data_IF_123363627526
#
_entry.id   IF_123363627526
#
_cell.length_a   1.000
_cell.length_b   1.000
_cell.length_c   1.000
_cell.angle_alpha   90.00
_cell.angle_beta   90.00
_cell.angle_gamma   90.00
#
_symmetry.space_group_name_H-M   'P 1'
#
loop_
_entity.id
_entity.type
_entity.pdbx_description
1 polymer ?
#
# COMPACT_ATOMS: atom_id res chain seq x y z
N UNK A 1 -42.58 -55.78 17.79
CA UNK A 1 -41.14 -55.21 17.46
C UNK A 1 -41.07 -54.23 18.54
N UNK A 2 -40.24 -54.17 19.74
CA UNK A 2 -40.01 -53.36 20.97
C UNK A 2 -38.97 -52.84 20.63
N UNK A 3 -38.90 -51.93 20.67
CA UNK A 3 -37.69 -50.42 21.13
C UNK A 3 -37.28 -50.29 22.10
N UNK A 4 -36.42 -50.86 23.12
CA UNK A 4 -35.44 -50.17 23.98
C UNK A 4 -34.89 -49.35 24.14
N UNK A 5 -35.29 -48.16 24.78
CA UNK A 5 -34.35 -47.04 25.16
C UNK A 5 -33.34 -46.99 25.95
N UNK A 6 -32.22 -47.04 25.76
CA UNK A 6 -31.06 -47.18 26.89
C UNK A 6 -31.17 -45.48 27.29
N UNK A 7 -31.27 -45.63 28.73
CA UNK A 7 -31.17 -44.03 29.40
C UNK A 7 -29.34 -43.90 29.46
N UNK A 8 -28.55 -43.33 28.96
CA UNK A 8 -27.50 -42.70 29.67
C UNK A 8 -27.30 -41.82 30.43
N UNK A 9 -27.10 -42.02 32.33
CA UNK A 9 -26.76 -41.56 32.88
C UNK A 9 -25.33 -40.48 33.03
N UNK A 10 -25.46 -39.35 32.80
CA UNK A 10 -24.14 -38.88 32.85
C UNK A 10 -24.00 -38.28 34.30
N UNK A 11 -22.35 -38.67 35.09
CA UNK A 11 -22.13 -38.62 36.23
C UNK A 11 -21.29 -36.70 35.67
N UNK A 12 -21.40 -35.87 36.50
CA UNK A 12 -21.07 -34.43 36.73
C UNK A 12 -20.17 -34.69 37.99
N UNK A 13 -19.15 -34.49 37.79
CA UNK A 13 -18.41 -34.88 38.63
C UNK A 13 -18.18 -33.27 38.57
N UNK A 14 -18.12 -32.73 40.34
CA UNK A 14 -18.14 -31.01 40.32
C UNK A 14 -16.47 -31.36 40.76
N UNK A 15 -15.31 -30.67 40.16
CA UNK A 15 -14.09 -30.27 40.93
C UNK A 15 -13.92 -28.87 41.54
N UNK A 16 -14.22 -28.45 42.95
CA UNK A 16 -13.75 -27.60 43.53
C UNK A 16 -12.41 -27.04 43.55
N UNK A 17 -12.04 -26.20 42.53
CA UNK A 17 -10.44 -25.31 42.83
C UNK A 17 -10.23 -24.60 43.48
N UNK A 18 -9.56 -24.72 44.61
CA UNK A 18 -9.20 -23.77 45.40
C UNK A 18 -8.22 -22.83 45.37
N UNK A 19 -8.63 -21.78 44.90
CA UNK A 19 -7.61 -20.74 44.60
C UNK A 19 -6.70 -20.29 45.76
N UNK A 20 -5.72 -20.68 45.76
CA UNK A 20 -4.59 -19.78 46.52
C UNK A 20 -4.10 -18.85 45.94
N UNK A 21 -4.28 -17.57 46.24
CA UNK A 21 -4.06 -16.32 45.80
C UNK A 21 -2.27 -15.99 46.71
N UNK A 22 -1.56 -16.62 45.79
CA UNK A 22 -0.12 -16.23 45.97
C UNK A 22 0.23 -14.13 45.76
N UNK A 23 0.61 -13.88 46.80
CA UNK A 23 0.76 -12.29 46.93
C UNK A 23 1.89 -12.28 45.67
N UNK A 24 1.95 -11.08 44.62
CA UNK A 24 2.36 -11.05 43.60
C UNK A 24 3.38 -10.14 43.83
N UNK A 25 4.82 -10.41 43.08
CA UNK A 25 6.06 -9.81 44.02
C UNK A 25 5.86 -8.62 43.85
N UNK A 26 7.10 -7.59 44.61
CA UNK A 26 6.69 -6.04 44.16
C UNK A 26 7.66 -5.89 42.69
N UNK A 27 6.77 -5.27 42.14
CA UNK A 27 7.96 -5.04 40.92
C UNK A 27 8.67 -4.02 41.09
N UNK A 28 10.46 -4.35 41.43
CA UNK A 28 11.33 -3.60 41.61
C UNK A 28 11.03 -3.04 40.11
N UNK A 29 10.73 -1.69 39.43
CA UNK A 29 11.03 -0.81 38.59
C UNK A 29 12.62 -0.69 37.98
N UNK A 30 12.79 -1.87 36.79
CA UNK A 30 14.32 -1.80 36.42
C UNK A 30 14.31 -0.63 35.31
N UNK A 31 15.51 0.23 35.44
CA UNK A 31 16.00 0.88 34.68
C UNK A 31 15.94 0.15 33.89
N UNK A 32 15.84 0.46 32.24
CA UNK A 32 15.90 -0.06 31.21
C UNK A 32 17.26 -0.06 31.01
N UNK A 33 18.00 -1.10 30.89
CA UNK A 33 19.90 -0.81 30.28
C UNK A 33 19.72 -0.57 28.61
N UNK A 34 20.25 0.33 28.84
CA UNK A 34 20.65 0.42 27.19
C UNK A 34 21.74 -0.49 27.01
N UNK A 35 21.33 -1.59 25.70
CA UNK A 35 22.40 -2.44 25.37
C UNK A 35 23.22 -1.64 24.46
N UNK A 36 24.24 -1.53 24.81
CA UNK A 36 25.13 -1.19 23.48
C UNK A 36 25.37 -2.08 22.24
N UNK A 37 24.65 -1.50 20.94
CA UNK A 37 24.65 -2.92 19.93
C UNK A 37 26.19 -3.28 19.82
N UNK A 38 26.64 -4.86 19.53
CA UNK A 38 27.71 -5.34 19.40
C UNK A 38 27.95 -4.70 17.90
N UNK A 39 29.44 -4.61 18.04
CA UNK A 39 30.56 -4.09 17.02
C UNK A 39 30.49 -5.17 15.87
N UNK A 40 29.61 -4.81 14.37
CA UNK A 40 29.86 -5.91 13.82
C UNK A 40 28.27 -5.51 13.07
N UNK A 41 27.16 -4.98 13.42
CA UNK A 41 25.79 -4.90 12.91
C UNK A 41 26.32 -3.62 11.80
N UNK A 42 25.20 -3.99 10.66
CA UNK A 42 25.42 -2.76 9.56
C UNK A 42 25.29 -1.95 10.52
N UNK A 43 26.20 -0.58 10.29
CA UNK A 43 25.90 0.79 10.62
C UNK A 43 24.89 1.28 10.27
N UNK A 44 23.40 1.82 11.21
CA UNK A 44 22.89 2.15 11.05
C UNK A 44 22.96 3.60 10.99
N UNK A 45 23.08 4.65 10.37
CA UNK A 45 23.77 5.64 10.31
C UNK A 45 22.22 7.27 10.64
N UNK A 46 21.12 6.24 11.08
CA UNK A 46 19.98 6.74 11.24
C UNK A 46 20.21 7.56 12.81
N UNK A 47 19.21 8.21 13.14
CA UNK A 47 19.13 9.27 14.79
C UNK A 47 19.33 7.98 15.67
N UNK A 48 20.14 7.93 16.66
CA UNK A 48 20.87 6.65 17.52
C UNK A 48 19.55 6.74 18.48
N UNK A 49 18.60 7.60 18.70
CA UNK A 49 17.33 7.74 19.92
C UNK A 49 15.80 7.96 19.24
N UNK A 50 15.50 6.61 19.37
CA UNK A 50 14.20 6.60 19.12
C UNK A 50 13.39 7.58 20.21
N UNK A 51 13.21 8.60 20.15
CA UNK A 51 12.42 9.08 21.40
C UNK A 51 11.05 8.38 21.63
N UNK A 52 11.12 7.43 22.28
CA UNK A 52 9.74 6.94 22.82
C UNK A 52 8.98 7.76 23.31
N UNK A 53 7.93 8.83 23.14
CA UNK A 53 7.58 9.85 24.07
C UNK A 53 6.92 9.05 24.87
N UNK A 54 6.96 8.78 26.18
CA UNK A 54 6.47 8.26 27.61
C UNK A 54 4.72 8.99 27.72
N UNK A 55 3.90 8.70 27.38
CA UNK A 55 2.55 9.38 27.51
C UNK A 55 1.86 9.08 26.27
N UNK A 56 2.04 8.85 25.08
CA UNK A 56 1.42 8.96 24.08
C UNK A 56 0.15 7.65 24.26
N UNK A 57 -0.67 8.09 23.85
CA UNK A 57 -2.21 7.17 24.33
C UNK A 57 -1.76 6.33 23.41
N UNK A 58 -2.09 4.83 23.39
CA UNK A 58 -2.26 3.63 22.43
C UNK A 58 -3.23 3.88 21.64
N UNK A 59 -4.42 4.47 22.11
CA UNK A 59 -5.45 4.83 20.87
C UNK A 59 -5.38 6.05 20.26
N UNK A 60 -4.19 6.68 20.25
CA UNK A 60 -3.81 7.79 19.20
C UNK A 60 -4.11 6.95 18.03
N UNK A 61 -5.74 7.76 17.61
CA UNK A 61 -6.35 7.91 16.22
C UNK A 61 -5.52 8.64 14.98
N UNK A 62 -4.32 9.05 15.18
CA UNK A 62 -3.44 9.83 14.27
C UNK A 62 -2.91 8.61 13.77
N UNK A 63 -3.16 7.17 13.65
CA UNK A 63 -3.19 6.00 12.31
C UNK A 63 -3.96 6.32 11.27
N UNK A 64 -4.91 6.65 11.58
CA UNK A 64 -6.35 6.94 10.66
C UNK A 64 -6.02 8.24 9.94
N UNK A 65 -5.08 8.98 10.27
CA UNK A 65 -4.91 9.99 9.06
C UNK A 65 -3.69 9.99 8.33
N UNK A 66 -2.75 8.85 8.63
CA UNK A 66 -2.40 8.08 7.72
C UNK A 66 -2.79 6.75 6.84
N UNK A 67 -4.26 6.98 6.69
CA UNK A 67 -5.27 5.72 5.21
C UNK A 67 -6.09 7.45 4.78
N UNK A 68 -6.32 6.92 3.63
CA UNK A 68 -7.23 7.38 2.78
C UNK A 68 -8.44 6.09 2.19
N UNK A 69 -9.24 6.84 1.62
CA UNK A 69 -10.24 5.97 0.74
C UNK A 69 -11.39 6.74 -0.15
N UNK A 70 -11.03 6.28 -1.46
CA UNK A 70 -12.13 7.27 -2.39
C UNK A 70 -13.22 7.12 -1.87
N UNK A 71 -14.02 6.27 -1.60
CA UNK A 71 -15.37 6.29 -1.14
C UNK A 71 -15.99 8.04 -0.17
N UNK A 72 -14.91 7.92 0.39
CA UNK A 72 -15.40 9.41 1.44
C UNK A 72 -14.52 10.34 0.49
N UNK A 73 -14.07 10.49 -0.36
CA UNK A 73 -13.49 11.37 -0.96
C UNK A 73 -14.31 12.05 -2.26
N UNK A 74 -14.92 13.62 -1.81
CA UNK A 74 -15.35 14.07 -3.17
C UNK A 74 -15.29 13.58 -4.29
N UNK A 75 -16.02 13.73 -5.17
CA UNK A 75 -15.55 13.28 -6.76
C UNK A 75 -14.95 14.99 -7.20
N UNK A 76 -14.35 14.71 -8.41
CA UNK A 76 -13.72 15.86 -8.99
C UNK A 76 -13.52 15.41 -10.56
N UNK A 77 -13.38 16.54 -11.42
CA UNK A 77 -13.10 16.37 -12.46
C UNK A 77 -11.77 16.14 -13.31
N UNK A 78 -11.46 15.17 -14.19
CA UNK A 78 -10.14 15.52 -14.73
C UNK A 78 -9.86 15.07 -16.20
N UNK A 79 -8.76 15.64 -16.76
CA UNK A 79 -8.79 15.09 -18.39
C UNK A 79 -10.31 15.36 -18.92
N UNK A 80 -11.19 16.32 -18.55
CA UNK A 80 -12.40 16.65 -18.89
C UNK A 80 -13.67 15.86 -18.42
N UNK A 81 -13.73 14.56 -18.96
CA UNK A 81 -14.96 13.65 -18.39
C UNK A 81 -14.09 12.47 -17.57
N UNK A 82 -13.34 12.42 -17.20
CA UNK A 82 -12.46 11.32 -16.00
C UNK A 82 -12.70 11.92 -14.64
N UNK A 83 -13.75 11.25 -13.80
CA UNK A 83 -14.54 11.83 -12.45
C UNK A 83 -13.06 10.99 -11.93
N UNK A 84 -12.12 11.80 -11.29
CA UNK A 84 -11.89 11.25 -10.05
C UNK A 84 -12.03 11.42 -8.58
N UNK A 85 -11.83 10.59 -7.56
CA UNK A 85 -12.17 10.45 -5.95
C UNK A 85 -10.40 10.17 -5.61
N UNK A 86 -10.00 11.05 -4.66
CA UNK A 86 -8.68 11.05 -4.45
C UNK A 86 -9.04 9.86 -2.95
N UNK A 87 -7.60 9.35 -3.58
CA UNK A 87 -7.17 8.03 -1.94
C UNK A 87 -6.30 8.94 -0.72
N UNK A 88 -4.90 9.06 -1.54
CA UNK A 88 -3.77 9.85 -0.66
C UNK A 88 -3.75 11.07 -1.66
N UNK A 89 -3.41 12.07 -1.14
CA UNK A 89 -3.20 13.63 -1.43
C UNK A 89 -1.86 14.14 -0.85
N UNK A 90 -1.17 14.95 -1.62
CA UNK A 90 -0.08 15.88 -0.89
C UNK A 90 -0.41 16.53 0.41
N UNK A 91 0.61 16.23 1.20
CA UNK A 91 0.72 16.92 2.21
C UNK A 91 1.67 16.71 3.53
N UNK A 92 1.59 16.36 4.49
CA UNK A 92 2.53 16.02 5.34
C UNK A 92 2.72 14.86 5.89
N UNK A 93 4.01 13.78 5.66
CA UNK A 93 3.79 12.86 5.07
C UNK A 93 4.68 12.42 7.42
N UNK A 94 4.71 13.23 8.01
CA UNK A 94 4.89 12.59 9.77
C UNK A 94 3.54 13.56 10.43
N UNK A 95 2.89 14.30 9.69
CA UNK A 95 1.46 14.97 10.33
C UNK A 95 0.81 15.48 9.74
N UNK A 96 0.20 14.32 8.62
CA UNK A 96 -0.74 14.85 7.90
C UNK A 96 -2.03 15.95 8.68
N UNK A 97 -2.65 16.85 7.93
CA UNK A 97 -3.52 17.91 8.54
C UNK A 97 -4.92 17.26 8.33
N UNK A 98 -4.83 16.31 7.45
CA UNK A 98 -6.69 15.48 7.33
C UNK A 98 -5.90 14.21 6.98
N UNK A 99 -7.25 13.08 7.26
CA UNK A 99 -7.15 11.76 6.69
C UNK A 99 -6.40 11.86 5.03
N UNK A 100 -5.50 10.89 4.88
CA UNK A 100 -4.57 10.82 3.30
C UNK A 100 -3.86 11.38 3.09
N UNK A 101 -3.61 12.95 3.60
CA UNK A 101 -2.91 14.23 2.96
C UNK A 101 -1.30 13.90 3.87
N UNK A 102 -1.03 13.11 2.88
CA UNK A 102 0.16 12.46 3.66
C UNK A 102 1.52 12.15 2.49
N UNK A 103 1.39 12.45 1.21
CA UNK A 103 1.80 12.52 0.37
C UNK A 103 3.55 13.89 -0.09
N UNK A 104 4.48 13.71 -0.21
CA UNK A 104 5.34 14.68 -0.84
C UNK A 104 6.33 14.18 -2.36
N UNK A 105 6.51 13.34 -2.09
CA UNK A 105 6.75 12.69 -3.81
C UNK A 105 5.78 12.64 -4.76
N UNK A 106 4.46 12.18 -4.31
CA UNK A 106 3.47 11.89 -5.26
C UNK A 106 2.13 13.00 -5.09
N UNK A 107 1.29 14.03 -6.00
CA UNK A 107 0.65 14.95 -6.04
C UNK A 107 -0.33 14.33 -5.47
N UNK A 108 -1.05 13.29 -5.85
CA UNK A 108 -2.21 12.12 -5.35
C UNK A 108 -1.64 10.48 -5.41
N UNK A 109 -3.12 9.87 -5.18
CA UNK A 109 -3.46 8.74 -5.53
C UNK A 109 -4.85 8.82 -5.72
N UNK A 110 -5.39 8.23 -6.72
CA UNK A 110 -6.74 8.41 -7.09
C UNK A 110 -7.44 7.31 -7.82
N UNK A 111 -8.93 7.31 -7.47
CA UNK A 111 -9.52 6.14 -7.74
C UNK A 111 -9.99 6.80 -8.97
N UNK A 112 -9.94 6.37 -10.42
CA UNK A 112 -10.50 6.97 -11.67
C UNK A 112 -11.79 6.40 -12.43
N UNK A 113 -13.18 7.02 -12.67
CA UNK A 113 -14.06 6.68 -13.53
C UNK A 113 -14.05 7.03 -14.77
N UNK A 114 -14.02 6.77 -15.92
CA UNK A 114 -14.59 7.35 -17.07
C UNK A 114 -16.03 6.68 -17.69
N UNK A 115 -17.48 7.30 -18.12
CA UNK A 115 -18.46 6.74 -18.42
C UNK A 115 -18.04 5.67 -19.46
N UNK A 116 -19.30 5.08 -19.72
CA UNK A 116 -19.39 3.96 -20.55
C UNK A 116 -19.78 4.71 -22.11
N UNK A 117 -18.85 4.52 -23.06
CA UNK A 117 -18.40 5.31 -24.72
C UNK A 117 -18.25 6.87 -24.33
N UNK A 118 -17.75 7.23 -22.86
CA UNK A 118 -16.81 8.61 -22.84
C UNK A 118 -15.01 8.78 -23.27
N UNK A 119 -15.05 9.76 -23.24
CA UNK A 119 -13.48 10.35 -23.50
C UNK A 119 -12.91 11.33 -22.84
N UNK A 120 -11.80 11.13 -22.55
CA UNK A 120 -11.02 12.67 -22.06
C UNK A 120 -10.98 13.55 -23.02
N UNK A 121 -10.80 14.78 -22.78
CA UNK A 121 -10.83 15.52 -23.78
C UNK A 121 -8.71 15.15 -24.16
N UNK A 122 -8.44 15.80 -25.73
CA UNK A 122 -6.85 15.37 -26.00
C UNK A 122 -6.01 16.49 -24.82
N UNK A 123 -5.15 16.04 -23.72
CA UNK A 123 -4.44 16.67 -23.31
C UNK A 123 -3.15 16.29 -23.22
N UNK A 124 -2.38 17.34 -22.50
CA UNK A 124 -0.77 17.58 -22.34
C UNK A 124 -0.25 17.43 -20.95
N UNK A 125 0.34 16.68 -20.47
CA UNK A 125 0.59 16.89 -18.89
C UNK A 125 1.86 17.70 -18.58
N UNK A 126 2.02 19.04 -18.02
CA UNK A 126 2.27 20.01 -17.96
C UNK A 126 3.49 19.70 -16.52
N UNK A 127 4.69 19.59 -16.43
CA UNK A 127 5.32 19.44 -15.31
C UNK A 127 4.89 18.52 -14.50
N UNK A 128 4.19 17.36 -14.77
CA UNK A 128 3.75 16.44 -13.93
C UNK A 128 3.74 14.97 -15.06
N UNK A 129 3.73 13.48 -14.60
CA UNK A 129 3.24 12.76 -15.30
C UNK A 129 2.39 11.89 -14.51
N UNK A 130 1.52 11.00 -15.34
CA UNK A 130 0.80 9.94 -14.60
C UNK A 130 0.72 8.53 -14.60
N UNK A 131 0.33 7.56 -14.23
CA UNK A 131 0.48 5.95 -14.43
C UNK A 131 -0.98 6.14 -14.03
N UNK A 132 -1.74 5.16 -15.12
CA UNK A 132 -3.19 4.54 -14.82
C UNK A 132 -2.54 2.94 -14.46
N UNK A 133 -3.34 2.55 -14.06
CA UNK A 133 -3.40 0.82 -13.90
C UNK A 133 -5.03 0.26 -13.83
N UNK A 134 -5.36 0.21 -15.03
CA UNK A 134 -7.24 -0.44 -15.31
C UNK A 134 -7.55 -1.63 -14.27
N UNK A 135 -8.64 -1.15 -13.85
CA UNK A 135 -8.74 -2.19 -12.54
C UNK A 135 -10.23 -2.48 -13.09
N UNK A 136 -10.93 -2.04 -13.99
CA UNK A 136 -12.30 -2.49 -14.86
C UNK A 136 -12.60 -1.84 -15.83
N UNK A 137 -13.09 -2.88 -17.02
CA UNK A 137 -13.69 -1.92 -17.70
C UNK A 137 -12.84 -2.31 -19.47
N UNK A 138 -12.94 -1.65 -20.43
CA UNK A 138 -12.26 -1.56 -21.58
C UNK A 138 -12.29 -0.34 -22.49
N UNK A 139 -11.25 -0.04 -22.94
CA UNK A 139 -10.69 0.96 -23.76
C UNK A 139 -10.17 1.03 -24.55
N UNK A 140 -9.69 2.34 -24.76
CA UNK A 140 -8.13 2.77 -25.61
C UNK A 140 -7.49 3.59 -24.79
N UNK A 141 -6.04 3.97 -25.50
CA UNK A 141 -5.68 5.09 -24.85
C UNK A 141 -4.79 5.42 -26.04
N UNK A 142 -4.90 6.52 -26.51
CA UNK A 142 -3.68 7.09 -27.27
C UNK A 142 -3.10 8.57 -27.16
N UNK A 143 -1.70 8.06 -27.74
CA UNK A 143 -0.55 9.19 -27.44
C UNK A 143 0.56 8.82 -28.47
N UNK A 144 1.04 10.04 -28.96
CA UNK A 144 2.15 9.83 -29.90
C UNK A 144 1.81 9.26 -31.68
N UNK A 145 0.79 9.15 -31.58
CA UNK A 145 0.21 8.71 -32.90
C UNK A 145 0.02 7.15 -33.02
N UNK A 146 0.19 6.35 -31.52
CA UNK A 146 -0.42 4.85 -31.09
C UNK A 146 -1.47 5.15 -30.27
N UNK A 147 -1.68 3.69 -30.84
CA UNK A 147 -3.42 3.40 -30.01
C UNK A 147 -3.18 2.33 -29.33
N UNK A 148 -3.54 1.80 -27.92
CA UNK A 148 -3.15 0.85 -27.27
C UNK A 148 -4.80 0.36 -26.59
N UNK A 149 -5.09 -0.96 -26.38
CA UNK A 149 -6.54 -1.17 -25.95
C UNK A 149 -5.98 -1.20 -24.69
N UNK A 150 -7.12 -0.82 -23.30
CA UNK A 150 -6.94 -1.14 -21.92
C UNK A 150 -7.66 -1.97 -21.75
N UNK A 151 -7.33 -2.86 -20.78
CA UNK A 151 -8.25 -4.17 -20.24
C UNK A 151 -7.87 -3.94 -18.82
N UNK A 152 -8.57 -4.78 -17.48
CA UNK A 152 -8.57 -5.38 -16.22
C UNK A 152 -6.98 -5.37 -16.47
N UNK A 153 -6.12 -4.89 -15.53
CA UNK A 153 -4.79 -5.24 -14.88
C UNK A 153 -4.07 -4.82 -16.03
N UNK A 154 -4.03 -4.05 -17.15
CA UNK A 154 -2.86 -2.86 -18.20
C UNK A 154 -2.62 -1.59 -16.95
N UNK A 155 -1.75 -1.58 -17.13
CA UNK A 155 -0.87 -0.59 -16.57
C UNK A 155 -0.27 0.71 -17.72
N UNK A 156 -0.67 1.96 -17.83
CA UNK A 156 -0.10 2.97 -18.64
C UNK A 156 0.40 3.64 -17.82
N UNK A 157 2.07 4.16 -18.42
CA UNK A 157 2.70 5.28 -17.86
C UNK A 157 2.90 6.42 -18.55
N UNK A 158 2.18 7.58 -18.39
CA UNK A 158 1.84 8.69 -19.27
C UNK A 158 3.35 9.74 -19.09
N UNK A 159 3.86 10.00 -20.15
CA UNK A 159 5.27 10.69 -20.06
C UNK A 159 4.56 12.34 -19.64
N UNK A 160 5.31 13.23 -18.78
CA UNK A 160 5.06 15.05 -19.54
C UNK A 160 5.24 15.40 -20.59
N UNK A 161 4.60 16.12 -21.23
CA UNK A 161 4.22 16.93 -22.34
C UNK A 161 4.10 15.56 -23.56
N UNK A 162 3.28 14.75 -23.45
CA UNK A 162 2.98 13.89 -24.51
C UNK A 162 1.44 14.47 -24.95
N UNK A 163 0.98 14.58 -25.83
CA UNK A 163 -0.42 14.45 -25.80
C UNK A 163 -1.16 13.07 -25.95
N UNK A 164 -2.28 12.97 -25.10
CA UNK A 164 -2.88 11.76 -25.32
C UNK A 164 -4.66 12.02 -25.01
N UNK A 165 -5.23 11.12 -25.36
CA UNK A 165 -6.63 11.02 -24.82
C UNK A 165 -6.78 9.61 -24.66
N UNK A 166 -7.95 9.52 -23.56
CA UNK A 166 -8.36 7.81 -23.18
C UNK A 166 -10.07 7.95 -23.40
N UNK A 167 -9.95 6.89 -24.08
CA UNK A 167 -11.43 6.58 -24.15
C UNK A 167 -11.86 4.84 -23.75
N UNK A 168 -13.24 5.11 -23.31
CA UNK A 168 -14.02 3.62 -22.95
C UNK A 168 -14.82 3.08 -24.22
N UNK A 169 -14.81 1.88 -24.70
CA UNK A 169 -15.33 1.98 -26.01
C UNK A 169 -15.88 0.53 -25.17
N UNK A 170 -15.87 0.33 -24.02
CA UNK A 170 -17.10 -0.79 -23.14
C UNK A 170 -18.54 -0.39 -22.80
N UNK A 171 -19.14 -0.92 -22.76
CA UNK A 171 -20.64 -0.83 -21.76
C UNK A 171 -20.61 -0.66 -20.59
N UNK A 172 -20.01 -0.66 -19.69
CA UNK A 172 -19.46 -0.35 -18.85
C UNK A 172 -18.94 0.68 -18.41
N UNK A 173 -18.41 0.87 -17.23
CA UNK A 173 -17.63 1.78 -16.78
C UNK A 173 -15.93 1.33 -16.82
N UNK A 174 -15.08 2.43 -17.35
CA UNK A 174 -13.78 2.46 -17.04
C UNK A 174 -13.20 2.83 -15.93
N UNK A 175 -12.74 2.01 -15.34
CA UNK A 175 -12.16 2.02 -14.19
C UNK A 175 -10.62 2.22 -13.57
N UNK A 176 -10.10 3.29 -13.08
CA UNK A 176 -8.56 2.88 -12.77
C UNK A 176 -8.32 3.74 -11.61
N UNK A 177 -6.63 3.41 -11.14
CA UNK A 177 -6.09 4.00 -10.07
C UNK A 177 -5.26 4.97 -10.91
N UNK A 178 -5.01 5.58 -10.19
CA UNK A 178 -4.23 6.90 -11.14
C UNK A 178 -3.32 7.35 -9.99
N UNK A 179 -1.82 7.19 -10.61
CA UNK A 179 -1.00 8.13 -9.70
C UNK A 179 -0.56 9.01 -10.44
N UNK A 180 -0.23 10.38 -9.83
CA UNK A 180 0.21 11.60 -10.61
C UNK A 180 1.48 11.55 -9.57
N UNK A 181 2.84 11.79 -10.39
CA UNK A 181 4.01 12.41 -9.93
C UNK A 181 4.23 13.74 -10.60
N UNK A 182 4.89 14.29 -9.38
CA UNK A 182 5.59 15.62 -10.14
C UNK A 182 6.84 15.47 -10.89
N UNK A 183 7.31 16.36 -12.05
CA UNK A 183 8.09 16.70 -13.07
C UNK A 183 9.41 17.10 -12.33
N UNK A 184 10.35 16.69 -11.27
CA UNK A 184 11.99 17.90 -10.92
C UNK A 184 12.24 18.74 -11.89
N UNK A 185 12.58 20.20 -11.85
CA UNK A 185 13.25 20.75 -12.43
C UNK A 185 14.43 19.86 -13.19
N UNK A 186 14.80 20.00 -14.27
CA UNK A 186 15.77 19.55 -14.57
C UNK A 186 15.56 18.09 -15.35
N UNK A 187 14.60 17.35 -14.95
CA UNK A 187 14.11 15.97 -15.17
C UNK A 187 13.54 16.29 -16.50
N UNK A 188 14.15 15.40 -17.48
CA UNK A 188 13.86 15.16 -18.75
C UNK A 188 12.74 13.65 -19.21
N UNK A 189 11.59 13.88 -19.16
CA UNK A 189 10.63 13.16 -19.47
C UNK A 189 10.95 12.08 -20.84
N UNK A 190 11.06 11.10 -20.64
CA UNK A 190 10.45 10.00 -21.82
C UNK A 190 9.58 10.56 -22.87
N UNK A 191 9.82 10.43 -24.49
CA UNK A 191 9.03 11.01 -25.19
C UNK A 191 7.42 10.13 -25.64
N UNK A 192 7.29 8.82 -25.45
CA UNK A 192 6.55 7.80 -25.57
C UNK A 192 5.54 7.46 -24.84
N UNK A 193 4.70 7.10 -24.77
CA UNK A 193 4.09 6.19 -23.43
C UNK A 193 4.19 4.62 -23.29
N UNK A 194 4.56 3.88 -22.13
CA UNK A 194 4.75 2.99 -22.06
C UNK A 194 3.55 2.25 -21.32
N UNK A 195 3.62 0.72 -22.24
CA UNK A 195 2.03 0.32 -21.67
C UNK A 195 2.32 -0.94 -20.91
N UNK A 196 2.10 -1.64 -19.81
CA UNK A 196 2.67 -3.20 -19.45
C UNK A 196 1.67 -3.67 -19.20
N UNK A 197 1.21 -5.05 -19.66
CA UNK A 197 -0.23 -6.00 -19.34
C UNK A 197 0.83 -6.77 -18.38
N UNK A 198 0.18 -7.16 -16.97
CA UNK A 198 0.43 -7.32 -16.21
C UNK A 198 0.66 -9.03 -16.35
N UNK A 199 -1.14 -9.54 -17.18
CA UNK A 199 -0.38 -10.62 -17.22
C UNK A 199 0.71 -11.22 -17.94
N UNK A 200 1.39 -10.86 -18.25
CA UNK A 200 2.86 -10.85 -19.42
C UNK A 200 3.95 -10.46 -18.53
N UNK A 201 3.76 -10.18 -17.28
CA UNK A 201 4.89 -9.30 -16.21
C UNK A 201 5.52 -11.03 -15.93
N UNK A 202 6.92 -11.17 -15.97
CA UNK A 202 6.60 -12.72 -14.86
C UNK A 202 6.98 -12.19 -13.72
N UNK A 203 6.33 -13.00 -12.62
CA UNK A 203 6.04 -12.95 -11.16
C UNK A 203 7.58 -13.34 -10.84
N UNK A 204 7.98 -12.58 -9.48
CA UNK A 204 8.72 -12.23 -9.25
C UNK A 204 8.14 -12.94 -7.53
N UNK A 205 8.77 -13.88 -6.84
CA UNK A 205 8.43 -14.37 -5.93
C UNK A 205 9.81 -14.45 -5.04
N UNK A 206 9.43 -13.49 -3.69
CA UNK A 206 10.61 -13.08 -2.49
C UNK A 206 10.74 -14.41 -1.87
N UNK A 207 12.07 -15.41 -2.23
CA UNK A 207 12.23 -16.51 -1.22
C UNK A 207 12.94 -16.15 -0.18
N UNK A 208 12.83 -14.68 0.35
CA UNK A 208 14.04 -14.56 1.52
C UNK A 208 13.49 -14.84 2.44
N UNK A 209 14.36 -14.96 3.37
CA UNK A 209 14.12 -15.82 5.15
C UNK A 209 13.79 -13.86 5.09
N UNK A 210 13.90 -14.47 7.03
CA UNK A 210 13.53 -13.51 7.59
C UNK A 210 14.98 -12.11 7.68
N UNK A 211 14.78 -10.61 7.15
CA UNK A 211 15.54 -9.87 7.29
C UNK A 211 16.40 -9.63 8.53
N UNK A 212 15.95 -10.26 9.75
CA UNK A 212 16.45 -10.71 10.82
C UNK A 212 18.08 -11.48 10.31
N UNK A 213 17.31 -12.62 9.66
CA UNK A 213 18.58 -13.49 9.80
C UNK A 213 19.64 -13.59 8.65
N UNK A 214 19.00 -13.28 7.95
CA UNK A 214 20.04 -13.02 6.45
C UNK A 214 20.09 -11.11 6.05
N UNK A 215 21.46 -10.78 6.00
CA UNK A 215 21.76 -9.50 5.61
C UNK A 215 21.18 -9.27 4.40
N UNK A 216 20.43 -8.02 4.12
CA UNK A 216 19.79 -7.90 2.65
C UNK A 216 18.21 -8.83 2.60
N UNK A 217 18.38 -9.48 3.16
CA UNK A 217 16.78 -10.28 3.01
C UNK A 217 15.66 -9.27 3.07
N UNK A 218 14.06 -9.35 2.78
CA UNK A 218 13.35 -8.91 2.63
C UNK A 218 12.15 -9.92 3.52
N UNK A 219 11.69 -9.23 4.44
CA UNK A 219 10.19 -10.16 5.10
C UNK A 219 9.59 -9.86 4.56
N UNK A 220 8.73 -10.29 2.96
CA UNK A 220 8.23 -10.80 2.22
C UNK A 220 7.67 -12.13 1.53
N UNK A 221 8.10 -12.72 1.68
CA UNK A 221 8.23 -14.22 1.22
C UNK A 221 6.88 -14.80 1.13
N UNK A 222 5.74 -14.02 2.03
CA UNK A 222 4.23 -14.51 1.13
C UNK A 222 4.05 -13.87 -0.08
N UNK A 223 4.65 -12.87 -0.40
CA UNK A 223 3.90 -11.93 -1.57
C UNK A 223 4.58 -12.58 -3.09
N UNK A 224 3.64 -11.95 -3.73
CA UNK A 224 3.96 -12.40 -5.56
C UNK A 224 3.89 -11.55 -5.56
N UNK A 225 4.74 -10.93 -6.47
CA UNK A 225 5.35 -9.62 -7.16
C UNK A 225 5.34 -9.55 -8.77
N UNK A 226 4.81 -8.51 -9.14
CA UNK A 226 4.99 -7.82 -10.71
C UNK A 226 5.13 -6.27 -10.62
N UNK A 227 6.66 -6.56 -11.48
CA UNK A 227 7.18 -5.06 -11.52
C UNK A 227 6.52 -4.23 -12.75
N UNK A 228 5.57 -3.14 -12.45
CA UNK A 228 5.31 -2.61 -13.53
C UNK A 228 6.01 -1.57 -14.43
N UNK A 229 6.42 -0.64 -13.30
CA UNK A 229 7.10 0.27 -14.00
C UNK A 229 8.38 0.76 -12.96
N UNK A 230 9.72 1.48 -13.40
CA UNK A 230 11.03 1.73 -12.37
C UNK A 230 11.27 3.02 -13.07
N UNK A 231 12.26 3.18 -12.18
CA UNK A 231 13.24 4.65 -12.59
C UNK A 231 13.70 4.65 -13.83
N UNK A 232 14.06 3.44 -14.13
CA UNK A 232 14.60 2.87 -15.28
C UNK A 232 13.70 3.50 -16.54
N UNK A 233 12.26 3.17 -16.18
CA UNK A 233 11.03 3.60 -17.14
C UNK A 233 10.73 4.79 -17.41
N UNK A 234 11.81 5.73 -16.38
CA UNK A 234 11.70 7.34 -16.75
C UNK A 234 10.22 7.77 -15.54
N UNK A 235 10.12 7.01 -14.75
CA UNK A 235 9.34 7.82 -13.40
C UNK A 235 10.42 8.42 -13.10
N UNK A 236 9.92 9.85 -12.08
CA UNK A 236 10.43 10.86 -12.03
C UNK A 236 10.64 10.90 -10.40
N UNK A 237 9.53 10.77 -9.19
CA UNK A 237 10.14 10.74 -8.01
C UNK A 237 10.08 9.34 -7.41
N UNK A 238 8.80 8.60 -8.26
CA UNK A 238 8.80 7.23 -7.83
C UNK A 238 10.16 6.62 -7.89
N UNK A 239 10.09 5.63 -7.44
CA UNK A 239 11.18 4.59 -7.77
C UNK A 239 10.79 3.39 -8.14
N UNK A 240 9.84 2.92 -7.88
CA UNK A 240 9.05 1.28 -8.17
C UNK A 240 7.31 1.33 -8.51
N UNK A 241 6.93 1.03 -9.21
CA UNK A 241 5.45 0.54 -9.82
C UNK A 241 4.97 -0.96 -9.51
N UNK A 242 4.26 -1.66 -8.62
CA UNK A 242 4.43 -3.14 -8.54
C UNK A 242 2.81 -3.50 -7.84
N UNK A 243 2.15 -4.71 -8.71
CA UNK A 243 1.51 -5.20 -7.89
C UNK A 243 1.97 -6.33 -6.74
N UNK A 244 1.14 -5.98 -5.83
CA UNK A 244 1.77 -7.11 -5.01
C UNK A 244 0.37 -8.24 -5.00
N UNK A 245 0.65 -9.27 -4.62
CA UNK A 245 -0.36 -10.60 -4.59
C UNK A 245 -0.39 -11.13 -3.15
N UNK A 246 -0.41 -10.81 -1.53
CA UNK A 246 -0.08 -11.88 -0.35
C UNK A 246 -1.21 -13.11 -0.31
N UNK A 247 -0.55 -14.07 -0.45
CA UNK A 247 -1.53 -15.57 -0.32
C UNK A 247 -1.95 -15.71 0.78
N UNK A 248 -2.71 -16.35 0.81
CA UNK A 248 -4.08 -16.65 1.94
C UNK A 248 -3.39 -17.01 2.85
N UNK A 249 -3.68 -16.59 4.11
CA UNK A 249 -3.46 -16.84 5.82
C UNK A 249 -2.17 -16.72 5.84
N UNK A 250 -1.48 -15.61 5.38
CA UNK A 250 -0.05 -15.07 5.36
C UNK A 250 0.23 -13.83 5.68
N UNK A 251 1.04 -13.62 6.02
CA UNK A 251 1.88 -11.80 6.10
C UNK A 251 3.27 -11.88 5.78
N UNK A 252 3.71 -10.28 5.82
CA UNK A 252 4.71 -10.14 5.51
C UNK A 252 5.66 -10.47 6.96
N UNK A 253 6.89 -9.46 7.06
CA UNK A 253 7.46 -9.54 8.64
C UNK A 253 7.12 -7.99 8.76
N UNK A 254 6.58 -7.61 10.02
CA UNK A 254 6.52 -6.50 10.39
C UNK A 254 7.90 -5.63 10.29
N UNK A 255 7.94 -4.17 9.48
CA UNK A 255 9.60 -3.82 9.15
C UNK A 255 8.72 -2.29 8.90
N UNK A 256 10.15 -1.12 9.76
CA UNK A 256 9.81 -0.01 8.93
C UNK A 256 10.27 0.32 7.69
N UNK A 257 9.72 1.24 7.35
CA UNK A 257 10.10 2.09 6.10
C UNK A 257 11.81 2.46 6.11
N UNK A 258 12.19 2.63 4.94
CA UNK A 258 13.43 3.65 4.96
C UNK A 258 13.40 4.94 5.48
N UNK A 259 14.18 5.61 5.95
CA UNK A 259 14.21 7.23 6.21
C UNK A 259 14.20 7.98 4.93
N UNK A 260 12.76 9.01 5.27
CA UNK A 260 12.50 9.87 3.78
C UNK A 260 12.39 9.15 2.84
N UNK A 261 11.67 7.76 2.69
CA UNK A 261 11.25 7.02 1.78
C UNK A 261 9.75 6.58 1.88
N UNK A 262 8.57 7.05 1.13
CA UNK A 262 7.27 7.03 0.89
C UNK A 262 7.20 5.60 0.57
N UNK A 263 6.01 5.00 1.22
CA UNK A 263 5.82 3.55 0.40
C UNK A 263 4.01 3.53 1.06
N UNK A 264 3.28 3.40 -0.27
CA UNK A 264 2.41 3.35 -0.21
C UNK A 264 1.48 1.70 -0.88
N UNK A 265 0.06 1.66 -0.22
CA UNK A 265 -0.25 0.23 -0.55
C UNK A 265 -1.52 0.64 -0.53
N UNK A 266 -1.91 0.09 -1.47
CA UNK A 266 -3.36 0.35 -1.85
C UNK A 266 -4.01 -0.95 -2.60
N UNK A 267 -5.08 -1.72 -1.41
CA UNK A 267 -5.92 -2.39 -1.77
C UNK A 267 -6.83 -2.39 -3.03
N UNK A 268 -6.61 -3.40 -3.90
CA UNK A 268 -7.27 -3.38 -5.20
C UNK A 268 -8.51 -4.74 -4.89
N UNK A 269 -8.19 -5.76 -4.71
CA UNK A 269 -8.91 -6.58 -4.87
C UNK A 269 -8.74 -7.96 -3.07
N UNK A 270 -9.80 -8.43 -2.77
CA UNK A 270 -10.06 -8.27 -1.85
C UNK A 270 -9.63 -7.84 -0.65
N UNK A 271 -10.51 -7.91 0.59
CA UNK A 271 -9.85 -7.55 2.11
C UNK A 271 -8.02 -7.72 3.28
N UNK A 272 -8.04 -6.93 3.39
CA UNK A 272 -6.85 -7.30 4.00
C UNK A 272 -6.87 -6.78 5.56
N UNK A 273 -6.24 -7.24 6.38
CA UNK A 273 -6.01 -6.08 7.78
C UNK A 273 -4.56 -5.65 7.89
N UNK A 274 -4.10 -4.34 7.75
CA UNK A 274 -3.13 -3.70 8.00
C UNK A 274 -2.66 -3.40 9.04
N UNK A 275 -1.46 -4.09 9.82
CA UNK A 275 -1.23 -4.05 11.17
C UNK A 275 0.07 -2.59 10.60
N UNK A 276 -0.42 -1.74 11.74
CA UNK A 276 0.86 -0.48 11.53
C UNK A 276 1.13 -0.10 13.12
N UNK A 277 2.35 0.21 13.41
CA UNK A 277 2.54 0.51 14.75
C UNK A 277 2.35 -1.21 16.17
N UNK A 278 1.16 -0.98 16.60
CA UNK A 278 0.53 -1.40 17.77
C UNK A 278 -0.77 -1.89 17.38
N UNK A 279 -1.19 -1.36 15.95
CA UNK A 279 -3.03 -1.71 15.67
C UNK A 279 -3.22 -2.00 14.16
N UNK A 280 -4.15 -2.54 13.99
CA UNK A 280 -5.25 -3.24 13.18
C UNK A 280 -6.13 -2.16 12.70
N UNK A 281 -6.05 -1.90 11.42
CA UNK A 281 -6.77 -1.64 10.72
C UNK A 281 -7.20 -2.55 9.36
N UNK A 282 -8.45 -2.71 9.03
CA UNK A 282 -9.26 -3.63 8.04
C UNK A 282 -8.93 -2.45 6.47
N UNK A 283 -8.38 -3.22 5.54
CA UNK A 283 -7.95 -2.81 4.46
C UNK A 283 -8.75 -2.71 3.29
N UNK A 284 -9.76 -2.68 3.14
CA UNK A 284 -10.72 -2.59 2.02
C UNK A 284 -10.36 -2.32 0.50
N UNK A 285 -11.05 -2.78 -0.71
CA UNK A 285 -10.57 -2.40 -2.15
C UNK A 285 -10.70 -0.80 -2.40
N UNK A 286 -9.85 -0.22 -2.25
CA UNK A 286 -9.95 1.50 -2.80
C UNK A 286 -9.03 1.86 -1.85
N UNK A 287 -8.98 1.35 -0.58
CA UNK A 287 -8.49 2.19 0.38
C UNK A 287 -6.51 2.14 -0.13
N UNK A 288 -6.14 3.11 0.70
CA UNK A 288 -4.36 3.28 0.85
C UNK A 288 -3.96 3.48 2.17
N UNK A 289 -2.84 3.24 2.43
CA UNK A 289 -1.89 3.90 3.67
C UNK A 289 -0.64 4.30 3.30
N UNK A 290 -0.36 4.77 3.93
CA UNK A 290 1.63 4.72 3.97
C UNK A 290 2.12 5.31 5.90
N UNK A 291 2.63 4.84 5.70
CA UNK A 291 3.42 5.32 7.53
C UNK A 291 4.52 6.26 7.23
N UNK A 292 4.72 6.69 8.40
CA UNK A 292 5.94 7.39 8.66
C UNK A 292 7.33 6.84 8.29
N UNK A 293 7.91 8.06 7.05
CA UNK A 293 8.91 7.08 6.57
C UNK A 293 10.23 8.00 7.68
N UNK A 294 10.13 7.93 9.13
CA UNK A 294 11.02 8.08 10.26
C UNK A 294 11.62 6.82 10.76
N UNK A 295 11.63 5.71 10.00
CA UNK A 295 11.74 4.54 11.08
C UNK A 295 10.92 4.14 12.49
N UNK A 296 10.12 5.03 13.07
CA UNK A 296 9.68 4.85 14.08
C UNK A 296 8.38 3.85 14.50
N UNK A 297 7.78 3.89 12.92
CA UNK A 297 6.70 2.72 12.68
C UNK A 297 6.91 1.61 11.89
N UNK A 298 6.27 0.40 11.97
CA UNK A 298 6.12 -0.09 11.86
C UNK A 298 4.91 -1.14 10.81
N UNK A 299 4.60 -1.55 9.69
CA UNK A 299 3.72 -2.28 9.31
C UNK A 299 4.14 -3.71 8.71
N UNK A 300 3.11 -4.31 8.42
CA UNK A 300 2.79 -5.21 7.57
C UNK A 300 1.05 -5.54 7.24
N UNK A 301 1.01 -6.06 6.12
CA UNK A 301 -0.28 -6.17 5.64
C UNK A 301 -0.72 -7.91 6.02
N UNK A 302 -1.49 -8.51 6.32
CA UNK A 302 -2.27 -9.28 6.71
C UNK A 302 -3.40 -9.84 6.00
N UNK A 303 -2.91 -10.82 4.97
CA UNK A 303 -4.46 -11.92 4.47
C UNK A 303 -4.65 -13.39 5.47
N UNK A 304 -5.75 -12.56 5.99
CA UNK A 304 -6.46 -13.49 7.07
C UNK A 304 -7.39 -14.31 6.36
N UNK A 305 -7.73 -14.17 4.99
CA UNK A 305 -8.81 -14.61 3.91
C UNK A 305 -8.22 -16.44 3.47
N UNK A 306 -9.32 -16.43 2.86
CA UNK A 306 -8.87 -18.00 1.97
C UNK A 306 -8.19 -17.97 1.02
N UNK A 307 -8.66 -16.89 -0.05
CA UNK A 307 -7.95 -16.23 -1.54
C UNK A 307 -7.15 -14.96 -1.32
N UNK A 308 -5.81 -14.95 -2.10
CA UNK A 308 -5.18 -14.08 -2.80
C UNK A 308 -6.02 -12.46 -2.17
N UNK A 309 -4.99 -11.74 -2.04
CA UNK A 309 -5.80 -10.07 -1.65
C UNK A 309 -4.65 -9.66 -2.23
N UNK A 310 -5.21 -8.68 -3.33
CA UNK A 310 -4.32 -7.41 -4.43
C UNK A 310 -3.95 -6.34 -4.00
N UNK A 311 -2.89 -5.72 -4.15
CA UNK A 311 -2.24 -4.46 -3.79
C UNK A 311 -1.82 -3.81 -5.16
N UNK A 312 -1.99 -2.82 -5.18
CA UNK A 312 -1.03 -1.74 -6.08
C UNK A 312 -0.10 -0.94 -5.05
N UNK A 313 1.43 -1.28 -5.19
CA UNK A 313 2.04 -0.60 -4.74
C UNK A 313 3.31 0.46 -4.96
N UNK A 314 3.51 1.18 -4.52
CA UNK A 314 4.67 1.82 -5.18
C UNK A 314 5.29 2.96 -4.03
N UNK A 315 6.67 3.19 -4.29
CA UNK A 315 7.88 3.82 -3.22
C UNK A 315 8.32 4.96 -4.00
N UNK A 316 8.35 6.00 -3.06
CA UNK A 316 9.43 6.89 -3.97
C UNK A 316 10.45 6.75 -3.83
N UNK A 317 11.32 7.76 -4.61
CA UNK A 317 12.78 7.58 -4.38
C UNK A 317 13.23 8.33 -3.47
N UNK A 318 14.45 8.09 -2.75
CA UNK A 318 14.67 8.62 -1.59
C UNK A 318 14.63 10.29 -1.90
N UNK A 319 14.09 10.73 -0.60
CA UNK A 319 14.13 12.00 -0.73
C UNK A 319 15.78 12.53 -1.18
N UNK A 320 16.26 13.37 -1.55
CA UNK A 320 17.30 13.91 -1.11
C UNK A 320 17.51 14.71 -0.18
N UNK A 321 18.28 14.41 0.49
CA UNK A 321 18.60 14.89 1.98
C UNK A 321 19.23 16.91 1.57
#
# INVERSE_FOLDING_TARGET
MKIRLLTCSTFVAALSFAIVSLPAPAQTKAKPSVSTPAAGGNSFTGPTTIRYEAGRDPQDKRIDMFFGDWQSSPPRHQLGSLVLRDILTHGDNMMPPQPGAVLQAVNFLAYGRLQPRDSTVPTKLDGRQEIFYIDGGSGNISAGGKTVALHKDCAVFMPAGLDFVVQNTGDADLTMYVVDEPVPAGFVPRKDMLVTDEETVSVRVPMEASAYTLPGASGHWAHVVRDLFSKTDGLATVADIITVEINPMTMGEPHPHNLGQEEIWTAMDGSSLAFIGTELRVQNPGTAYMIRPDMTMTHSNINSGEKPVKFLWFVSSSMPK
#
